data_IF_310575750904
#
_entry.id   IF_310575750904
#
_cell.length_a   1.000
_cell.length_b   1.000
_cell.length_c   1.000
_cell.angle_alpha   90.00
_cell.angle_beta   90.00
_cell.angle_gamma   90.00
#
_symmetry.space_group_name_H-M   'P 1'
#
loop_
_entity.id
_entity.type
_entity.pdbx_description
1 polymer ?
#
# COMPACT_ATOMS: atom_id res chain seq x y z
N UNK A 1 6.67 -15.46 -38.47
CA UNK A 1 7.94 -15.14 -38.33
C UNK A 1 8.34 -13.74 -38.23
N UNK A 2 8.46 -12.47 -38.96
CA UNK A 2 8.57 -11.06 -38.73
C UNK A 2 8.32 -10.92 -36.94
N UNK A 3 6.91 -11.12 -36.50
CA UNK A 3 6.59 -11.06 -35.04
C UNK A 3 7.40 -11.84 -34.41
N UNK A 4 8.09 -13.01 -34.45
CA UNK A 4 8.60 -13.83 -33.74
C UNK A 4 10.21 -12.77 -33.50
N UNK A 5 10.64 -12.74 -34.56
CA UNK A 5 11.67 -12.13 -34.96
C UNK A 5 11.71 -10.47 -33.81
N UNK A 6 11.19 -9.95 -34.16
CA UNK A 6 10.44 -9.09 -33.07
C UNK A 6 10.41 -8.77 -31.79
N UNK A 7 9.76 -10.15 -31.34
CA UNK A 7 9.54 -10.56 -30.21
C UNK A 7 10.98 -10.96 -29.18
N UNK A 8 11.56 -11.57 -30.08
CA UNK A 8 12.82 -12.36 -29.98
C UNK A 8 14.17 -11.07 -29.54
N UNK A 9 14.15 -9.90 -30.46
CA UNK A 9 14.73 -8.56 -30.40
C UNK A 9 14.35 -7.62 -29.07
N UNK A 10 12.95 -7.37 -28.95
CA UNK A 10 11.90 -6.98 -27.81
C UNK A 10 12.36 -8.00 -26.55
N UNK A 11 12.27 -8.98 -26.55
CA UNK A 11 12.56 -9.71 -25.11
C UNK A 11 13.77 -9.87 -24.66
N UNK A 12 14.63 -9.02 -22.93
CA UNK A 12 15.69 -8.90 -23.09
C UNK A 12 16.51 -7.07 -23.45
N UNK A 13 16.11 -7.04 -24.14
CA UNK A 13 16.20 -5.25 -24.27
C UNK A 13 16.33 -4.02 -23.38
N UNK A 14 17.24 -3.19 -24.01
CA UNK A 14 17.22 -2.15 -23.10
C UNK A 14 15.61 -1.63 -23.23
N UNK A 15 14.85 -1.93 -24.19
CA UNK A 15 13.38 -0.68 -24.43
C UNK A 15 12.55 -1.68 -23.52
N UNK A 16 12.41 -2.68 -23.57
CA UNK A 16 11.59 -3.66 -22.32
C UNK A 16 12.29 -3.06 -20.62
N UNK A 17 13.60 -3.03 -20.71
CA UNK A 17 13.46 -2.78 -19.43
C UNK A 17 13.42 -1.16 -18.91
N UNK A 18 13.43 -0.25 -19.79
CA UNK A 18 12.79 1.09 -19.91
C UNK A 18 11.02 0.75 -19.54
N UNK A 19 10.53 0.13 -20.32
CA UNK A 19 8.85 0.17 -20.05
C UNK A 19 8.54 -0.28 -18.94
N UNK A 20 9.31 -1.71 -18.69
CA UNK A 20 9.25 -2.61 -17.35
C UNK A 20 9.46 -1.20 -15.98
N UNK A 21 10.27 -0.60 -16.39
CA UNK A 21 10.71 0.46 -14.95
C UNK A 21 9.67 1.24 -15.03
N UNK A 22 9.67 2.09 -15.97
CA UNK A 22 8.34 3.27 -16.37
C UNK A 22 7.18 2.72 -15.55
N UNK A 23 6.45 1.36 -16.22
CA UNK A 23 5.34 1.03 -15.48
C UNK A 23 5.46 0.74 -14.55
N UNK A 24 5.98 0.02 -13.66
CA UNK A 24 6.46 -0.30 -11.98
C UNK A 24 6.40 0.82 -11.55
N UNK A 25 6.29 1.89 -11.34
CA UNK A 25 6.85 3.29 -10.75
C UNK A 25 5.02 3.87 -11.16
N UNK A 26 4.52 3.35 -12.07
CA UNK A 26 3.16 3.81 -12.75
C UNK A 26 1.99 3.01 -11.61
N UNK A 27 2.46 2.01 -11.40
CA UNK A 27 1.53 0.59 -11.21
C UNK A 27 1.72 0.55 -9.56
N UNK A 28 2.81 0.86 -9.16
CA UNK A 28 3.45 1.31 -7.80
C UNK A 28 4.12 -0.61 -7.58
N UNK A 29 4.44 -1.11 -8.36
CA UNK A 29 4.86 -2.44 -8.41
C UNK A 29 3.44 -3.72 -8.32
N UNK A 30 2.58 -3.46 -8.89
CA UNK A 30 1.30 -4.42 -9.34
C UNK A 30 1.83 -5.29 -10.53
N UNK A 31 2.54 -5.81 -10.57
CA UNK A 31 2.92 -6.76 -12.02
C UNK A 31 2.01 -7.17 -12.42
N UNK A 32 0.85 -7.07 -12.43
CA UNK A 32 -0.12 -8.03 -13.43
C UNK A 32 -0.63 -6.95 -14.10
N UNK A 33 -1.05 -5.56 -13.44
CA UNK A 33 -1.25 -4.21 -14.62
C UNK A 33 -0.18 -4.17 -15.71
N UNK A 34 0.74 -4.49 -14.95
CA UNK A 34 2.49 -4.47 -16.10
C UNK A 34 2.19 -5.42 -16.89
N UNK A 35 2.11 -6.27 -16.88
CA UNK A 35 1.78 -7.79 -18.16
C UNK A 35 0.92 -7.05 -19.70
N UNK A 36 -0.34 -6.46 -18.97
CA UNK A 36 -1.34 -5.54 -19.55
C UNK A 36 -0.25 -4.24 -20.80
N UNK A 37 0.21 -3.95 -20.14
CA UNK A 37 1.10 -2.80 -20.40
C UNK A 37 2.31 -2.78 -21.19
N UNK A 38 3.00 -4.13 -20.81
CA UNK A 38 4.65 -4.34 -21.84
C UNK A 38 3.87 -5.17 -22.96
N UNK A 39 4.86 -5.18 -23.75
CA UNK A 39 4.34 -5.78 -25.51
C UNK A 39 5.19 -7.33 -25.13
N UNK A 40 4.17 -8.11 -25.64
CA UNK A 40 4.76 -9.61 -25.81
C UNK A 40 4.63 -10.08 -24.63
N UNK A 41 4.11 -9.84 -23.56
CA UNK A 41 4.51 -10.11 -22.29
C UNK A 41 4.24 -11.34 -21.62
N UNK A 42 4.14 -12.62 -21.10
CA UNK A 42 3.78 -13.76 -20.55
C UNK A 42 3.96 -13.36 -18.97
N UNK A 43 3.36 -14.75 -17.88
CA UNK A 43 3.59 -14.28 -16.49
C UNK A 43 4.73 -15.19 -16.17
N UNK A 44 5.27 -15.50 -16.88
CA UNK A 44 6.81 -16.15 -16.75
C UNK A 44 7.81 -14.89 -16.61
N UNK A 45 7.69 -14.29 -17.38
CA UNK A 45 8.10 -12.63 -17.27
C UNK A 45 7.99 -11.53 -15.81
N UNK A 46 6.92 -12.20 -14.99
CA UNK A 46 6.82 -11.23 -13.75
C UNK A 46 8.34 -11.01 -13.09
N UNK A 47 8.70 -12.97 -12.99
CA UNK A 47 9.67 -13.47 -12.28
C UNK A 47 11.28 -12.77 -12.77
N UNK A 48 11.75 -12.51 -14.18
CA UNK A 48 12.53 -12.30 -15.06
C UNK A 48 12.99 -10.58 -15.09
N UNK A 49 11.74 -9.92 -14.41
CA UNK A 49 11.79 -8.38 -14.45
C UNK A 49 11.93 -8.14 -13.18
N UNK A 50 11.43 -9.01 -12.23
CA UNK A 50 11.87 -8.72 -11.05
C UNK A 50 13.64 -8.85 -10.13
N UNK A 51 13.86 -10.18 -11.03
CA UNK A 51 15.58 -10.89 -10.35
C UNK A 51 16.20 -9.77 -11.25
N UNK A 52 16.23 -9.11 -12.72
CA UNK A 52 17.12 -8.95 -13.72
C UNK A 52 16.65 -7.31 -13.71
N UNK A 53 15.32 -6.68 -13.79
CA UNK A 53 15.30 -5.07 -13.93
C UNK A 53 15.22 -4.06 -12.63
N UNK A 54 13.94 -4.68 -11.85
CA UNK A 54 13.66 -4.04 -10.95
C UNK A 54 14.44 -4.25 -9.49
N UNK A 55 15.13 -5.46 -9.04
CA UNK A 55 16.07 -5.64 -7.73
C UNK A 55 17.31 -4.69 -8.15
N UNK A 56 18.20 -4.69 -9.41
CA UNK A 56 19.15 -3.88 -9.40
C UNK A 56 19.25 -2.48 -9.31
N UNK A 57 17.66 -2.03 -10.02
CA UNK A 57 17.22 -0.75 -10.09
C UNK A 57 16.74 -0.22 -8.79
N UNK A 58 16.25 -0.55 -7.76
CA UNK A 58 15.84 -0.51 -6.51
C UNK A 58 17.10 -0.63 -5.79
N UNK A 59 18.22 -1.63 -5.95
CA UNK A 59 19.81 -1.69 -5.35
C UNK A 59 20.34 -0.49 -5.63
N UNK A 60 20.30 0.48 -6.71
CA UNK A 60 20.76 1.81 -7.08
C UNK A 60 20.27 2.60 -7.27
N UNK A 61 19.17 2.39 -6.10
CA UNK A 61 17.76 3.85 -5.74
C UNK A 61 17.43 4.38 -6.65
N UNK A 62 17.35 3.89 -8.38
CA UNK A 62 16.72 4.46 -8.95
C UNK A 62 15.12 4.62 -9.73
N UNK A 63 14.67 3.35 -8.41
CA UNK A 63 13.02 3.27 -7.81
C UNK A 63 12.26 2.63 -6.77
N UNK A 64 11.19 3.38 -6.35
CA UNK A 64 11.23 2.64 -4.90
C UNK A 64 10.63 1.59 -4.55
N UNK A 65 10.82 0.99 -3.57
CA UNK A 65 10.32 -0.68 -3.27
C UNK A 65 9.06 -0.81 -2.82
N UNK A 66 8.57 -1.43 -3.77
CA UNK A 66 6.86 -1.70 -3.35
C UNK A 66 6.97 -3.44 -2.86
N UNK A 67 7.39 -3.55 -2.04
CA UNK A 67 7.12 -5.03 -1.32
C UNK A 67 5.92 -5.50 -1.45
N UNK A 68 5.16 -5.33 -0.81
CA UNK A 68 3.91 -5.50 -0.80
C UNK A 68 2.63 -5.77 -1.55
N UNK A 69 3.00 -4.86 -2.92
CA UNK A 69 2.31 -4.92 -3.71
C UNK A 69 2.91 -6.48 -4.94
N UNK A 70 4.65 -5.87 -4.89
CA UNK A 70 5.72 -7.60 -5.59
C UNK A 70 5.51 -8.98 -4.86
N UNK A 71 5.07 -8.93 -3.53
CA UNK A 71 5.14 -10.01 -3.15
C UNK A 71 3.33 -10.98 -3.32
N UNK A 72 2.29 -9.97 -3.80
CA UNK A 72 1.11 -10.16 -4.02
C UNK A 72 0.60 -10.60 -5.45
N UNK A 73 1.56 -10.05 -6.25
CA UNK A 73 1.28 -10.37 -7.45
C UNK A 73 2.10 -11.03 -7.84
N UNK A 74 3.59 -11.44 -7.61
CA UNK A 74 4.58 -12.68 -7.77
C UNK A 74 3.53 -14.68 -7.34
N UNK A 75 2.18 -14.40 -6.92
CA UNK A 75 2.20 -15.63 -6.45
C UNK A 75 2.35 -15.96 -5.47
N UNK A 76 3.26 -15.62 -4.59
CA UNK A 76 3.59 -15.81 -3.17
C UNK A 76 2.01 -16.21 -2.27
N UNK A 77 1.30 -17.51 -3.01
CA UNK A 77 0.07 -17.97 -2.35
C UNK A 77 0.29 -18.57 -1.04
N UNK A 78 0.83 -18.21 -0.33
CA UNK A 78 0.37 -18.14 1.07
C UNK A 78 -1.20 -17.97 0.94
N UNK A 79 -1.97 -18.29 0.84
CA UNK A 79 -2.94 -18.86 1.59
C UNK A 79 -3.20 -18.09 2.53
N UNK A 80 -3.70 -16.66 2.54
CA UNK A 80 -4.68 -16.35 3.65
C UNK A 80 -6.26 -17.18 3.64
N UNK A 81 -5.37 -18.85 4.41
CA UNK A 81 -6.54 -19.28 5.17
C UNK A 81 -7.14 -18.52 6.15
N UNK A 82 -7.71 -17.48 5.96
CA UNK A 82 -8.88 -17.70 7.23
C UNK A 82 -9.29 -19.44 7.35
N UNK A 83 -8.52 -19.61 8.18
CA UNK A 83 -9.49 -20.78 9.13
C UNK A 83 -10.81 -19.66 9.45
N UNK A 84 -11.85 -19.70 8.62
CA UNK A 84 -12.74 -19.83 8.96
C UNK A 84 -13.06 -21.18 10.03
N UNK A 85 -12.63 -21.06 10.96
CA UNK A 85 -13.31 -21.43 12.19
C UNK A 85 -15.01 -21.01 12.05
N UNK A 86 -15.34 -22.47 11.43
CA UNK A 86 -16.61 -22.22 11.36
C UNK A 86 -17.44 -22.25 12.54
N UNK A 87 -18.05 -21.45 13.31
CA UNK A 87 -18.73 -21.25 14.46
C UNK A 87 -19.42 -23.28 14.66
N UNK A 88 -18.79 -23.66 15.30
CA UNK A 88 -19.61 -24.73 15.38
C UNK A 88 -20.19 -24.07 17.26
N UNK A 89 -21.28 -23.98 17.30
CA UNK A 89 -21.77 -23.95 18.41
C UNK A 89 -22.12 -24.92 19.15
N UNK A 90 -21.70 -26.06 19.94
CA UNK A 90 -22.07 -27.10 21.24
C UNK A 90 -21.42 -26.85 22.35
N UNK A 91 -22.14 -26.89 23.40
CA UNK A 91 -21.52 -27.23 24.72
C UNK A 91 -20.33 -26.90 25.75
N UNK A 92 -20.61 -25.83 26.15
CA UNK A 92 -20.69 -25.72 27.60
C UNK A 92 -19.35 -27.21 28.18
N UNK A 93 -18.18 -26.49 28.36
CA UNK A 93 -17.47 -27.49 29.47
C UNK A 93 -16.70 -26.57 30.58
N UNK A 94 -17.11 -25.96 31.38
CA UNK A 94 -16.24 -25.27 32.28
C UNK A 94 -15.31 -26.27 32.65
N UNK A 95 -13.50 -25.74 32.00
CA UNK A 95 -12.75 -26.08 33.10
C UNK A 95 -11.52 -25.03 33.07
N UNK A 96 -11.76 -23.94 34.12
CA UNK A 96 -10.82 -23.47 35.48
C UNK A 96 -9.45 -24.40 35.32
N UNK A 97 -8.47 -23.93 34.37
CA UNK A 97 -7.07 -24.14 34.98
C UNK A 97 -6.52 -22.52 34.46
N UNK A 98 -5.32 -23.21 36.07
CA UNK A 98 -4.11 -22.35 35.49
C UNK A 98 -2.94 -22.80 35.07
N UNK A 99 -2.55 -22.06 34.27
CA UNK A 99 -0.79 -21.51 34.69
C UNK A 99 0.15 -20.53 33.81
N UNK A 100 0.59 -19.91 35.01
CA UNK A 100 1.94 -18.88 34.29
C UNK A 100 3.03 -19.45 33.44
N UNK A 101 3.71 -18.92 32.86
CA UNK A 101 5.25 -18.57 33.42
C UNK A 101 6.12 -17.36 32.69
N UNK A 102 7.07 -16.84 33.55
CA UNK A 102 7.72 -15.75 33.06
C UNK A 102 9.26 -16.65 32.32
N UNK A 103 9.68 -16.20 31.36
CA UNK A 103 11.33 -16.35 31.58
C UNK A 103 11.71 -15.77 31.02
N UNK A 104 12.80 -14.98 31.72
CA UNK A 104 13.97 -13.90 30.89
C UNK A 104 14.63 -13.79 30.28
N UNK A 105 14.97 -13.31 29.26
CA UNK A 105 15.54 -12.96 28.21
C UNK A 105 17.75 -13.47 28.62
N UNK A 106 17.84 -13.58 27.66
CA UNK A 106 19.22 -13.28 27.40
C UNK A 106 19.84 -12.93 25.56
N UNK A 107 20.67 -11.97 25.74
CA UNK A 107 21.73 -11.56 24.61
C UNK A 107 22.54 -12.58 24.12
N UNK A 108 22.62 -13.14 22.65
CA UNK A 108 24.01 -12.86 22.39
C UNK A 108 24.17 -12.59 20.85
N UNK A 109 24.55 -11.69 20.37
CA UNK A 109 26.06 -11.27 20.20
C UNK A 109 26.91 -12.02 18.62
N UNK A 110 26.67 -11.55 17.78
CA UNK A 110 28.26 -11.58 16.85
C UNK A 110 28.73 -12.79 16.62
N UNK A 111 27.75 -12.83 14.59
CA UNK A 111 28.72 -14.40 14.44
C UNK A 111 29.07 -13.55 12.33
N UNK A 112 30.10 -12.58 12.42
CA UNK A 112 30.68 -12.79 11.14
C UNK A 112 31.55 -13.96 10.79
N UNK A 113 30.50 -14.77 9.59
CA UNK A 113 31.98 -15.73 8.62
C UNK A 113 30.98 -15.70 7.57
N UNK A 114 31.79 -15.83 6.55
CA UNK A 114 31.84 -16.12 5.29
C UNK A 114 32.57 -17.51 4.81
N UNK A 115 31.48 -17.65 3.66
CA UNK A 115 32.34 -18.82 2.86
C UNK A 115 31.19 -19.42 1.82
N UNK A 116 31.00 -19.30 0.73
CA UNK A 116 32.59 -19.29 -0.84
C UNK A 116 32.42 -20.99 -0.66
N UNK A 117 31.74 -21.33 -1.60
CA UNK A 117 31.96 -23.16 -1.93
C UNK A 117 31.57 -24.10 -1.59
N UNK A 118 30.74 -24.23 -3.58
CA UNK A 118 30.90 -25.48 -4.14
C UNK A 118 30.77 -26.79 -4.22
N UNK A 119 29.70 -27.51 -4.95
CA UNK A 119 29.62 -28.84 -5.08
C UNK A 119 29.11 -30.00 -4.10
N UNK A 120 27.86 -30.57 -4.43
CA UNK A 120 27.56 -32.07 -4.60
C UNK A 120 27.55 -32.97 -3.40
N UNK A 121 26.69 -33.69 -2.58
CA UNK A 121 26.50 -35.01 -3.27
C UNK A 121 25.35 -35.52 -2.60
N UNK A 122 24.60 -36.53 -2.87
CA UNK A 122 23.42 -37.26 -2.74
C UNK A 122 24.00 -38.46 -1.89
N UNK A 123 22.69 -38.25 -0.73
CA UNK A 123 22.37 -39.01 0.41
C UNK A 123 21.37 -39.51 1.08
N UNK A 124 20.37 -40.09 0.25
CA UNK A 124 19.46 -40.55 0.80
C UNK A 124 18.63 -40.12 2.45
N UNK A 125 16.75 -40.51 2.03
CA UNK A 125 16.74 -40.07 3.58
C UNK A 125 16.45 -41.82 4.80
N UNK A 126 16.24 -41.20 6.11
CA UNK A 126 16.16 -42.81 6.97
C UNK A 126 15.27 -41.72 7.87
N UNK A 127 14.01 -42.06 8.34
CA UNK A 127 12.57 -42.47 9.18
C UNK A 127 13.22 -42.13 10.49
N UNK A 128 12.22 -41.77 11.32
CA UNK A 128 12.06 -42.20 13.09
C UNK A 128 13.02 -40.65 13.59
N UNK A 129 12.37 -40.53 14.97
CA UNK A 129 11.11 -40.18 15.71
C UNK A 129 10.66 -39.70 16.42
N UNK A 130 9.67 -39.66 17.04
CA UNK A 130 8.80 -39.31 18.18
C UNK A 130 10.00 -38.63 19.89
N UNK A 131 9.51 -37.88 20.27
CA UNK A 131 9.46 -37.57 21.81
C UNK A 131 8.80 -35.87 22.13
N UNK A 132 7.67 -35.85 22.84
CA UNK A 132 7.16 -35.92 23.85
C UNK A 132 7.70 -34.87 24.98
N UNK A 133 7.14 -35.10 25.76
CA UNK A 133 7.67 -33.93 27.29
C UNK A 133 7.60 -32.52 26.87
N UNK A 134 7.37 -31.54 27.65
CA UNK A 134 6.51 -31.70 28.84
C UNK A 134 5.39 -30.59 29.62
N UNK A 135 4.75 -30.77 30.17
CA UNK A 135 3.92 -29.25 31.06
C UNK A 135 5.26 -28.27 31.93
N UNK A 136 4.83 -27.49 31.88
CA UNK A 136 5.23 -26.17 33.00
C UNK A 136 4.11 -25.34 32.99
N UNK A 137 3.00 -24.58 34.23
CA UNK A 137 2.46 -25.18 35.57
C UNK A 137 3.32 -24.26 36.35
N UNK A 138 2.80 -22.90 36.36
CA UNK A 138 3.12 -22.21 37.62
C UNK A 138 2.53 -20.76 37.63
N UNK A 139 0.77 -20.70 37.14
CA UNK A 139 -0.21 -19.29 37.35
C UNK A 139 0.33 -19.36 39.02
N UNK A 140 -0.29 -17.85 39.26
CA UNK A 140 -1.72 -17.17 39.45
C UNK A 140 -1.54 -16.13 40.14
N UNK A 141 -0.49 -15.08 39.58
CA UNK A 141 -0.18 -13.76 40.05
C UNK A 141 -0.43 -12.41 39.19
N UNK A 142 0.05 -13.17 37.86
CA UNK A 142 -0.15 -11.70 36.24
C UNK A 142 -1.53 -10.84 36.37
N UNK A 143 -2.37 -11.77 36.27
CA UNK A 143 -3.72 -11.48 36.03
C UNK A 143 -4.38 -9.95 36.39
N UNK A 144 -3.93 -9.70 37.34
CA UNK A 144 -4.94 -8.59 37.89
C UNK A 144 -4.31 -6.82 37.52
N UNK A 145 -2.68 -7.05 37.01
CA UNK A 145 -2.18 -5.83 36.76
C UNK A 145 -2.22 -5.92 35.02
N UNK A 146 -2.32 -7.10 34.61
CA UNK A 146 -2.75 -7.09 32.57
C UNK A 146 -3.63 -6.48 32.29
N UNK A 147 -4.81 -7.36 33.09
CA UNK A 147 -5.88 -6.55 32.95
C UNK A 147 -6.29 -4.96 32.87
N UNK A 148 -5.80 -4.42 33.70
CA UNK A 148 -6.37 -3.14 33.82
C UNK A 148 -5.54 -2.17 32.47
N UNK A 149 -4.13 -2.28 31.76
CA UNK A 149 -3.68 -2.52 30.83
C UNK A 149 -4.20 -2.73 29.46
N UNK A 150 -5.01 -3.76 29.41
CA UNK A 150 -6.04 -4.39 28.14
C UNK A 150 -7.19 -3.49 27.99
N UNK A 151 -7.49 -3.18 28.81
CA UNK A 151 -8.80 -2.52 29.21
C UNK A 151 -8.55 -1.21 29.11
N UNK A 152 -7.20 -0.67 28.86
CA UNK A 152 -6.87 0.74 28.89
C UNK A 152 -6.24 0.91 27.42
N UNK A 153 -5.89 -0.11 26.62
CA UNK A 153 -6.09 -0.96 24.77
C UNK A 153 -6.68 -0.78 24.43
N UNK A 154 -8.06 -1.41 24.58
CA UNK A 154 -9.54 -1.45 24.03
C UNK A 154 -10.12 0.10 23.87
N UNK A 155 -10.12 0.60 24.92
CA UNK A 155 -10.37 2.16 24.68
C UNK A 155 -9.90 3.29 24.13
N UNK A 156 -8.17 3.06 23.89
CA UNK A 156 -7.50 3.46 22.86
C UNK A 156 -7.72 3.24 21.36
N UNK A 157 -8.21 1.66 21.18
CA UNK A 157 -8.49 1.63 19.97
C UNK A 157 -9.78 1.51 19.38
N UNK A 158 -10.79 1.53 20.26
CA UNK A 158 -11.95 1.78 19.95
C UNK A 158 -12.07 3.62 19.40
N UNK A 159 -11.70 4.32 20.12
CA UNK A 159 -11.57 6.11 19.92
C UNK A 159 -10.95 6.17 18.37
N UNK A 160 -9.59 5.52 18.18
CA UNK A 160 -8.74 5.57 17.03
C UNK A 160 -9.63 4.83 15.88
N UNK A 161 -10.67 4.04 15.95
CA UNK A 161 -11.64 3.40 14.85
C UNK A 161 -12.76 4.51 14.58
N UNK A 162 -13.17 5.11 15.54
CA UNK A 162 -14.16 5.95 15.91
C UNK A 162 -13.34 7.02 14.42
N UNK A 163 -12.29 7.40 14.90
CA UNK A 163 -11.52 8.79 14.70
C UNK A 163 -11.45 8.65 13.01
N UNK A 164 -10.98 7.01 12.63
CA UNK A 164 -10.69 6.63 11.43
C UNK A 164 -12.31 6.78 10.28
N UNK A 165 -13.49 6.32 11.24
CA UNK A 165 -14.62 6.39 10.34
C UNK A 165 -15.14 7.59 9.85
N UNK A 166 -14.80 8.80 10.73
CA UNK A 166 -15.21 9.89 10.09
C UNK A 166 -14.22 10.25 9.64
N UNK A 167 -13.27 10.28 9.29
CA UNK A 167 -12.26 10.38 8.29
C UNK A 167 -12.23 9.63 6.43
N UNK A 168 -12.84 8.51 6.80
CA UNK A 168 -13.41 7.52 5.76
C UNK A 168 -15.09 8.12 5.53
N UNK A 169 -16.11 8.71 5.93
CA UNK A 169 -16.96 9.48 5.60
C UNK A 169 -17.15 10.63 5.36
N UNK A 170 -15.68 11.27 5.49
CA UNK A 170 -15.37 12.45 5.03
C UNK A 170 -15.17 12.45 3.62
N UNK A 171 -14.33 11.43 3.37
CA UNK A 171 -13.28 11.13 2.42
C UNK A 171 -14.75 10.76 1.10
N UNK A 172 -15.79 9.68 1.29
CA UNK A 172 -16.85 8.81 0.59
C UNK A 172 -17.57 10.41 0.57
N UNK A 173 -18.24 11.32 1.27
CA UNK A 173 -18.74 12.19 1.28
C UNK A 173 -18.51 13.67 0.25
N UNK A 174 -17.04 13.86 0.45
CA UNK A 174 -16.66 14.62 -0.76
C UNK A 174 -16.51 14.34 -2.11
N UNK A 175 -16.39 12.48 -2.11
CA UNK A 175 -16.06 11.88 -3.36
C UNK A 175 -17.67 12.10 -4.29
N UNK A 176 -18.76 11.59 -3.59
CA UNK A 176 -20.09 11.90 -3.91
C UNK A 176 -20.22 12.78 -4.47
N UNK A 177 -20.06 14.42 -3.78
CA UNK A 177 -20.29 15.75 -3.37
C UNK A 177 -19.70 16.27 -4.65
N UNK A 178 -18.50 15.38 -5.58
CA UNK A 178 -17.81 15.89 -6.88
C UNK A 178 -18.65 15.17 -8.06
N UNK A 179 -19.11 14.24 -7.92
CA UNK A 179 -19.44 12.95 -8.99
C UNK A 179 -20.72 13.90 -9.05
N UNK A 180 -21.51 14.61 -8.26
CA UNK A 180 -23.08 15.00 -8.34
C UNK A 180 -22.81 16.31 -8.91
N UNK A 181 -21.49 17.03 -8.79
CA UNK A 181 -21.78 18.29 -9.43
C UNK A 181 -21.25 18.59 -10.94
N UNK A 182 -20.26 17.18 -11.40
CA UNK A 182 -19.82 17.19 -12.73
C UNK A 182 -21.06 16.53 -13.39
N UNK A 183 -21.96 15.74 -13.14
CA UNK A 183 -22.75 15.44 -14.38
C UNK A 183 -24.30 16.36 -14.27
N UNK A 184 -24.27 16.81 -13.26
CA UNK A 184 -25.25 18.23 -13.41
C UNK A 184 -24.87 19.52 -14.30
N UNK A 185 -23.49 19.45 -14.27
CA UNK A 185 -23.30 20.48 -15.45
C UNK A 185 -23.02 19.87 -16.45
N UNK A 186 -22.76 18.75 -16.75
CA UNK A 186 -23.19 18.10 -18.35
C UNK A 186 -24.29 17.71 -18.60
N UNK A 187 -24.70 17.88 -17.67
CA UNK A 187 -27.11 17.37 -17.94
C UNK A 187 -27.35 18.78 -18.47
N UNK A 188 -26.96 20.16 -17.34
CA UNK A 188 -27.31 21.55 -17.88
C UNK A 188 -26.87 21.88 -19.37
N UNK A 189 -25.79 21.39 -19.95
CA UNK A 189 -24.60 21.61 -20.95
C UNK A 189 -25.40 20.79 -22.20
N UNK A 190 -26.32 19.30 -22.30
CA UNK A 190 -27.07 18.99 -22.81
C UNK A 190 -28.58 19.38 -22.86
N UNK A 191 -29.39 19.49 -22.11
CA UNK A 191 -30.46 20.57 -21.53
C UNK A 191 -30.40 21.97 -23.01
N UNK A 192 -29.67 22.51 -22.42
CA UNK A 192 -29.22 23.67 -22.87
C UNK A 192 -29.22 23.92 -24.76
N UNK A 193 -28.55 22.49 -25.33
CA UNK A 193 -28.58 22.27 -26.72
C UNK A 193 -28.91 21.50 -27.37
N UNK A 194 -30.35 20.62 -26.52
CA UNK A 194 -31.59 19.79 -26.80
C UNK A 194 -32.96 20.04 -26.76
N UNK A 195 -32.93 20.79 -25.71
CA UNK A 195 -34.39 21.69 -24.85
C UNK A 195 -34.51 23.51 -25.84
N UNK A 196 -33.66 23.85 -26.03
CA UNK A 196 -33.47 24.95 -26.80
C UNK A 196 -33.90 25.01 -28.74
N UNK A 197 -34.88 24.12 -28.43
CA UNK A 197 -34.60 24.37 -30.19
C UNK A 197 -36.00 25.21 -30.87
N UNK A 198 -36.01 26.47 -30.31
CA UNK A 198 -36.41 27.69 -31.76
C UNK A 198 -35.90 28.78 -30.94
N UNK A 199 -34.92 29.72 -31.42
CA UNK A 199 -35.18 30.50 -32.13
C UNK A 199 -33.99 31.43 -32.67
N UNK A 200 -33.63 32.19 -33.37
CA UNK A 200 -32.31 32.43 -34.61
C UNK A 200 -31.66 33.74 -33.08
N UNK A 201 -31.07 33.31 -31.80
CA UNK A 201 -30.46 34.05 -31.16
C UNK A 201 -29.21 34.98 -32.08
N UNK A 202 -29.05 36.04 -32.87
CA UNK A 202 -27.82 35.96 -33.76
C UNK A 202 -26.50 36.10 -32.39
N UNK A 203 -25.24 35.26 -33.17
CA UNK A 203 -24.00 35.40 -31.99
C UNK A 203 -23.79 36.98 -32.07
N UNK A 204 -23.71 37.23 -30.40
CA UNK A 204 -22.83 38.25 -29.82
C UNK A 204 -22.07 37.23 -29.11
N UNK A 205 -20.80 37.70 -29.56
CA UNK A 205 -19.48 36.92 -29.27
C UNK A 205 -19.18 37.00 -27.73
N UNK A 206 -19.02 35.75 -27.36
CA UNK A 206 -18.47 35.49 -25.74
C UNK A 206 -17.38 36.20 -25.83
N UNK A 207 -16.98 37.17 -24.90
CA UNK A 207 -15.70 37.90 -24.63
C UNK A 207 -14.54 37.11 -24.48
N UNK A 208 -13.86 37.00 -25.30
CA UNK A 208 -12.22 36.56 -25.38
C UNK A 208 -11.60 36.69 -23.73
N UNK A 209 -12.31 35.33 -23.41
CA UNK A 209 -11.60 35.54 -21.89
C UNK A 209 -10.32 35.75 -21.94
N UNK A 210 -9.95 36.60 -20.64
CA UNK A 210 -8.50 37.04 -20.97
C UNK A 210 -7.87 36.04 -20.10
N UNK A 211 -6.77 35.62 -20.95
CA UNK A 211 -6.66 33.65 -20.92
C UNK A 211 -5.53 34.03 -19.49
N UNK A 212 -6.15 33.36 -18.55
CA UNK A 212 -5.54 33.21 -16.87
C UNK A 212 -4.27 32.95 -17.84
N UNK A 213 -2.83 33.29 -17.53
CA UNK A 213 -1.67 32.29 -18.22
C UNK A 213 -0.97 31.46 -17.13
N UNK A 214 -2.21 30.32 -17.33
CA UNK A 214 -1.40 29.34 -15.97
C UNK A 214 -0.27 29.09 -17.04
N UNK A 215 0.84 30.01 -16.33
CA UNK A 215 1.99 29.21 -16.40
C UNK A 215 2.33 27.88 -16.40
N UNK A 216 2.32 26.79 -16.96
CA UNK A 216 3.20 25.66 -16.56
C UNK A 216 3.89 25.90 -16.53
N UNK A 217 5.09 26.20 -15.39
CA UNK A 217 6.38 26.24 -14.98
C UNK A 217 6.68 24.84 -15.22
N UNK A 218 7.52 24.43 -15.81
CA UNK A 218 7.71 23.43 -16.44
C UNK A 218 9.55 23.61 -15.75
N UNK A 219 9.84 24.95 -15.38
CA UNK A 219 10.97 25.26 -14.71
C UNK A 219 11.59 24.81 -13.29
N UNK A 220 11.75 23.67 -13.59
CA UNK A 220 12.55 22.87 -12.24
C UNK A 220 13.55 23.93 -11.94
N UNK A 221 13.46 24.85 -11.61
CA UNK A 221 14.66 25.95 -10.72
C UNK A 221 14.03 26.21 -9.32
N UNK A 222 14.81 25.95 -8.37
CA UNK A 222 14.61 26.26 -7.01
C UNK A 222 13.52 27.12 -6.45
N UNK A 223 12.91 25.97 -5.66
CA UNK A 223 11.87 26.33 -4.66
C UNK A 223 12.51 27.09 -3.85
N UNK A 224 12.01 29.05 -3.40
CA UNK A 224 12.55 29.84 -2.98
C UNK A 224 12.64 29.62 -1.46
N UNK A 225 13.59 29.43 -0.90
CA UNK A 225 13.91 28.91 1.07
C UNK A 225 12.34 29.94 1.33
N UNK A 226 12.06 31.05 1.27
CA UNK A 226 11.18 31.53 2.04
C UNK A 226 9.51 31.12 1.77
N UNK A 227 9.45 30.58 0.98
CA UNK A 227 8.10 29.59 0.87
C UNK A 227 7.97 28.50 2.00
N UNK A 228 8.99 28.24 2.32
CA UNK A 228 9.14 26.81 2.92
C UNK A 228 9.03 26.99 4.67
N UNK A 229 9.73 28.32 5.07
CA UNK A 229 9.45 29.07 5.67
C UNK A 229 8.06 29.05 6.19
N UNK A 230 7.37 30.21 5.42
CA UNK A 230 5.94 30.63 5.54
C UNK A 230 5.09 29.28 5.85
N UNK A 231 5.08 28.12 5.30
CA UNK A 231 4.36 26.68 5.16
C UNK A 231 4.97 26.39 6.76
N UNK A 232 6.35 26.11 7.44
CA UNK A 232 6.61 26.60 8.84
C UNK A 232 5.78 27.15 10.24
N UNK A 233 6.02 28.38 9.57
CA UNK A 233 5.01 29.47 10.47
C UNK A 233 3.54 29.88 10.23
N UNK A 234 2.69 28.93 9.80
CA UNK A 234 1.40 28.71 9.46
C UNK A 234 0.99 27.89 10.38
N UNK A 235 1.67 26.19 9.74
CA UNK A 235 2.04 25.27 10.52
C UNK A 235 1.86 25.48 12.39
N UNK A 236 3.05 26.36 12.77
CA UNK A 236 3.33 27.16 14.14
C UNK A 236 1.82 28.14 14.67
N UNK A 237 1.43 28.53 14.31
CA UNK A 237 0.06 29.28 14.32
C UNK A 237 -1.00 28.48 14.59
N UNK A 238 -1.19 27.47 13.83
CA UNK A 238 -2.20 26.26 14.06
C UNK A 238 -2.36 25.45 15.09
N UNK A 239 -0.89 25.29 15.60
CA UNK A 239 -0.51 24.40 16.59
C UNK A 239 -0.66 25.01 18.18
N UNK A 240 -0.36 26.54 17.58
CA UNK A 240 -0.26 27.48 19.33
C UNK A 240 -2.01 27.54 19.44
N UNK A 241 -2.87 27.75 18.04
CA UNK A 241 -4.33 28.42 18.42
C UNK A 241 -5.05 26.95 18.49
N UNK A 242 -4.65 25.88 18.41
CA UNK A 242 -5.01 24.58 18.89
C UNK A 242 -5.40 24.52 20.38
N UNK A 243 -3.86 24.57 20.81
CA UNK A 243 -3.36 24.69 22.10
C UNK A 243 -4.05 25.41 23.28
N UNK A 244 -4.10 26.90 23.14
CA UNK A 244 -5.44 27.46 23.46
C UNK A 244 -6.84 27.38 23.61
N UNK A 245 -7.28 26.66 22.36
CA UNK A 245 -8.54 26.25 22.55
C UNK A 245 -9.13 25.20 23.15
N UNK A 246 -7.62 24.00 23.96
CA UNK A 246 -7.99 22.97 24.73
C UNK A 246 -7.88 23.16 26.30
N UNK A 247 -7.64 24.47 26.25
CA UNK A 247 -7.53 24.75 27.90
C UNK A 247 -8.40 25.60 28.64
N UNK A 248 -9.84 25.78 28.09
CA UNK A 248 -10.94 26.58 27.86
C UNK A 248 -11.89 25.57 28.57
#
# INVERSE_FOLDING_TARGET
DDIDEFGSKYKGSEEERKDVLKYYTMFKGDLDKMLECVMLSEEDDKQRWVTEYINPAIKKGDVEKHDVALRKTLGDGGDDSHDDDEDSEDETTESEDDDDDDDDGKKNKRGKRSTSGKKKKDTKPKKESSKKNAKNNSKSKITAASAAAAARRKKKQEKEAAEAEDLIAKIRGNAVARRQRGFADMMSGLEERYAGGSDGGKGRGSKKGKGGKRQRQDDVDDIPDDEFERIRADLEAKRKSKKTKTKK
#
